data_IF_592687716675
#
_entry.id   IF_592687716675
#
_cell.length_a   1.000
_cell.length_b   1.000
_cell.length_c   1.000
_cell.angle_alpha   90.00
_cell.angle_beta   90.00
_cell.angle_gamma   90.00
#
_symmetry.space_group_name_H-M   'P 1'
#
loop_
_entity.id
_entity.type
_entity.pdbx_description
1 polymer ?
#
# COMPACT_ATOMS: atom_id res chain seq x y z
N UNK A 1 10.33 6.71 19.44
CA UNK A 1 9.29 6.02 19.35
C UNK A 1 9.19 5.27 18.73
N UNK A 2 8.83 4.04 19.16
CA UNK A 2 8.52 2.52 18.64
C UNK A 2 7.34 2.60 18.11
N UNK A 3 7.02 2.42 17.01
CA UNK A 3 6.28 2.30 16.19
C UNK A 3 5.82 0.78 16.00
N UNK A 4 4.78 0.15 17.06
CA UNK A 4 4.40 -0.79 16.55
C UNK A 4 4.04 -1.44 15.11
N UNK A 5 4.34 -1.93 14.33
CA UNK A 5 3.75 -2.32 12.91
C UNK A 5 3.04 -3.31 13.40
N UNK A 6 1.60 -2.98 12.77
CA UNK A 6 0.82 -4.25 12.73
C UNK A 6 0.67 -5.12 11.90
N UNK A 7 0.93 -6.12 12.44
CA UNK A 7 0.65 -7.98 11.99
C UNK A 7 -0.64 -8.76 11.66
N UNK A 8 -0.60 -8.96 11.01
CA UNK A 8 -1.87 -9.97 10.35
C UNK A 8 -1.34 -11.01 9.99
N UNK A 9 -1.80 -12.36 10.40
CA UNK A 9 -1.77 -13.75 9.75
C UNK A 9 -2.83 -13.92 8.92
N UNK A 10 -2.18 -14.66 7.62
CA UNK A 10 -2.96 -14.54 6.23
C UNK A 10 -2.02 -16.02 6.23
N UNK A 11 -2.96 -17.38 5.76
CA UNK A 11 -2.97 -18.37 5.49
C UNK A 11 -1.31 -19.31 6.07
N UNK A 12 -1.17 -18.85 7.75
CA UNK A 12 0.16 -19.43 8.02
C UNK A 12 1.07 -18.53 8.13
N UNK A 13 0.96 -17.63 7.24
CA UNK A 13 2.57 -15.99 7.12
C UNK A 13 2.01 -15.39 7.85
N UNK A 14 2.67 -14.66 8.10
CA UNK A 14 2.87 -13.46 8.82
C UNK A 14 2.44 -12.22 8.33
N UNK A 15 2.11 -11.31 7.44
CA UNK A 15 2.42 -10.01 6.95
C UNK A 15 2.51 -8.51 7.54
N UNK A 16 3.18 -7.70 7.32
CA UNK A 16 3.21 -6.60 8.15
C UNK A 16 2.33 -5.05 7.32
N UNK A 17 1.42 -4.72 7.66
CA UNK A 17 0.74 -4.01 6.93
C UNK A 17 2.00 -2.61 6.67
N UNK A 18 2.31 -2.44 5.59
CA UNK A 18 3.29 -1.31 4.80
C UNK A 18 2.38 -0.25 4.41
N UNK A 19 1.17 -0.27 3.86
CA UNK A 19 0.35 1.15 3.84
C UNK A 19 -1.46 0.42 3.30
N UNK A 20 -2.15 1.37 4.18
CA UNK A 20 -3.46 1.58 3.84
C UNK A 20 -3.77 2.53 3.21
N UNK A 21 -4.58 2.49 2.05
CA UNK A 21 -5.48 3.36 1.02
C UNK A 21 -7.01 2.96 0.62
N UNK A 22 -7.17 3.99 0.23
CA UNK A 22 -8.74 3.86 0.13
C UNK A 22 -8.68 4.20 -1.57
N UNK A 23 -9.85 3.34 -2.86
CA UNK A 23 -10.15 3.99 -3.83
C UNK A 23 -11.38 3.14 -3.89
N UNK A 24 -12.29 4.20 -4.65
CA UNK A 24 -14.20 3.99 -4.71
C UNK A 24 -14.72 3.91 -3.55
N UNK A 25 -14.35 4.27 -2.37
CA UNK A 25 -14.77 4.11 -1.02
C UNK A 25 -14.38 2.83 -0.42
N UNK A 26 -13.89 1.63 -0.93
CA UNK A 26 -13.29 0.85 -0.46
C UNK A 26 -11.81 0.71 0.00
N UNK A 27 -11.59 0.34 1.29
CA UNK A 27 -10.63 0.44 2.27
C UNK A 27 -9.55 -1.08 1.51
N UNK A 28 -7.95 -0.91 0.99
CA UNK A 28 -7.44 -2.09 0.83
C UNK A 28 -5.79 -1.77 2.00
N UNK A 29 -5.52 -2.49 2.35
CA UNK A 29 -3.90 -3.03 2.75
C UNK A 29 -3.20 -3.45 1.85
N UNK A 30 -1.83 -2.58 1.46
CA UNK A 30 -0.86 -3.66 1.39
C UNK A 30 -0.08 -4.07 2.34
N UNK A 31 0.14 -5.44 2.36
CA UNK A 31 1.04 -6.40 2.95
C UNK A 31 2.45 -6.97 2.58
N UNK A 32 3.01 -6.70 3.31
CA UNK A 32 4.80 -7.39 2.92
C UNK A 32 5.10 -8.59 3.83
N UNK A 33 5.68 -9.52 3.44
CA UNK A 33 5.97 -10.29 4.08
C UNK A 33 7.52 -9.66 4.71
N UNK A 34 7.57 -9.91 6.13
CA UNK A 34 9.08 -9.66 7.09
C UNK A 34 9.97 -10.17 6.56
N UNK A 35 9.63 -11.63 5.83
CA UNK A 35 11.18 -11.70 5.64
C UNK A 35 11.70 -12.18 3.95
N UNK A 36 10.67 -11.42 3.53
CA UNK A 36 10.74 -11.08 1.74
C UNK A 36 10.02 -10.16 1.22
N UNK A 37 10.16 -9.13 1.05
CA UNK A 37 9.59 -7.81 0.97
C UNK A 37 8.48 -8.12 -0.33
N UNK A 38 9.64 -8.70 -1.58
CA UNK A 38 9.16 -9.31 -2.76
C UNK A 38 7.49 -9.83 -2.16
N UNK A 39 7.53 -11.19 -1.61
CA UNK A 39 6.40 -11.58 -0.98
C UNK A 39 5.56 -10.78 -0.71
N UNK A 40 4.19 -10.46 -1.44
CA UNK A 40 3.14 -8.74 -1.09
C UNK A 40 2.03 -9.54 -1.40
N UNK A 41 1.12 -9.30 -0.21
CA UNK A 41 -0.51 -9.54 -0.83
C UNK A 41 -1.10 -8.14 -0.32
N UNK A 42 -2.64 -8.36 -1.28
CA UNK A 42 -3.00 -7.35 -1.24
C UNK A 42 -4.34 -7.59 -0.69
N UNK A 43 -5.23 -6.80 0.48
CA UNK A 43 -6.29 -7.17 1.02
C UNK A 43 -7.36 -6.36 1.33
N UNK A 44 -8.69 -6.59 0.83
CA UNK A 44 -9.78 -5.53 1.12
C UNK A 44 -9.91 -5.63 2.83
N UNK A 45 -10.01 -4.35 3.28
CA UNK A 45 -11.14 -3.90 4.51
C UNK A 45 -12.64 -4.15 4.07
N UNK A 46 -13.46 -5.52 4.91
CA UNK A 46 -14.99 -5.48 5.17
C UNK A 46 -14.99 -5.17 6.42
N UNK A 47 -16.71 -4.48 7.20
CA UNK A 47 -16.60 -3.90 8.14
C UNK A 47 -18.16 -5.05 8.31
N UNK A 48 -18.20 -5.97 9.29
CA UNK A 48 -19.01 -6.26 9.58
C UNK A 48 -19.41 -6.23 11.26
N UNK A 49 -20.50 -6.11 11.82
CA UNK A 49 -20.49 -6.36 13.03
C UNK A 49 -20.04 -5.04 13.90
N UNK A 50 -19.70 -3.87 13.13
CA UNK A 50 -18.98 -2.74 13.56
C UNK A 50 -17.01 -3.00 13.93
N UNK A 51 -16.65 -4.14 13.49
CA UNK A 51 -15.47 -4.98 13.64
C UNK A 51 -15.07 -5.10 12.14
N UNK A 52 -13.65 -4.44 11.90
CA UNK A 52 -12.63 -4.39 10.42
C UNK A 52 -12.26 -6.28 10.47
N UNK A 53 -12.70 -6.83 9.51
CA UNK A 53 -12.14 -7.75 8.68
C UNK A 53 -11.22 -8.04 7.17
N UNK A 54 -10.14 -8.57 7.17
CA UNK A 54 -9.59 -8.91 5.86
C UNK A 54 -10.17 -10.13 4.72
N UNK A 55 -10.38 -9.58 3.98
CA UNK A 55 -10.81 -10.19 2.54
C UNK A 55 -10.00 -10.44 1.39
N UNK A 56 -9.86 -11.54 0.76
CA UNK A 56 -9.02 -11.31 -0.57
C UNK A 56 -9.62 -10.55 -1.61
N UNK A 57 -9.11 -10.06 -2.76
CA UNK A 57 -9.33 -9.42 -3.70
C UNK A 57 -10.04 -10.60 -4.95
N UNK A 58 -10.93 -11.31 -4.35
CA UNK A 58 -11.78 -11.82 -5.58
C UNK A 58 -11.91 -11.18 -6.92
N UNK A 59 -11.23 -11.65 -7.74
CA UNK A 59 -10.89 -11.40 -9.62
C UNK A 59 -9.90 -10.46 -9.34
N UNK A 60 -8.97 -11.13 -10.65
CA UNK A 60 -7.96 -10.64 -11.28
C UNK A 60 -7.71 -8.74 -11.39
N UNK A 61 -9.01 -9.09 -12.19
CA UNK A 61 -9.14 -7.20 -12.12
C UNK A 61 -9.34 -6.24 -10.98
N UNK A 62 -9.64 -6.78 -10.10
CA UNK A 62 -9.64 -5.72 -8.54
C UNK A 62 -8.67 -5.94 -8.44
N UNK A 63 -7.60 -7.03 -8.48
CA UNK A 63 -6.04 -6.98 -8.16
C UNK A 63 -5.48 -5.99 -9.10
N UNK A 64 -5.63 -5.61 -10.28
CA UNK A 64 -5.06 -4.81 -11.65
C UNK A 64 -5.36 -3.78 -11.35
N UNK A 65 -6.59 -3.24 -11.28
CA UNK A 65 -7.10 -1.65 -10.81
C UNK A 65 -6.42 -1.16 -9.81
N UNK A 66 -6.34 -1.90 -8.15
CA UNK A 66 -5.26 -1.84 -7.35
C UNK A 66 -4.07 -1.76 -7.51
N UNK A 67 -3.15 -2.43 -8.07
CA UNK A 67 -1.97 -2.28 -8.43
C UNK A 67 -1.46 -0.99 -9.45
N UNK A 68 -2.41 -0.71 -10.28
CA UNK A 68 -2.20 0.44 -11.05
C UNK A 68 -2.49 1.62 -10.13
N UNK A 69 -3.29 1.34 -9.13
CA UNK A 69 -3.43 2.51 -8.74
C UNK A 69 -2.06 2.88 -7.15
N UNK A 70 -1.86 1.80 -7.32
CA UNK A 70 -0.62 2.07 -6.32
C UNK A 70 0.96 2.37 -6.61
N UNK A 71 0.95 1.39 -8.15
CA UNK A 71 2.48 2.17 -9.23
C UNK A 71 2.10 3.62 -9.79
N UNK A 72 0.36 4.18 -10.01
CA UNK A 72 0.40 5.88 -10.19
C UNK A 72 1.25 6.64 -8.99
N UNK A 73 1.04 6.43 -7.78
CA UNK A 73 1.05 6.82 -7.31
C UNK A 73 2.32 6.78 -6.24
N UNK A 74 3.15 5.72 -7.01
CA UNK A 74 4.34 5.59 -6.32
C UNK A 74 5.19 6.79 -7.56
N UNK A 75 4.61 6.64 -8.72
CA UNK A 75 5.36 7.77 -10.33
C UNK A 75 4.98 9.00 -9.73
N UNK A 76 3.53 9.10 -9.10
CA UNK A 76 3.56 10.96 -8.88
C UNK A 76 4.65 11.16 -7.52
N UNK A 77 4.84 10.53 -6.37
CA UNK A 77 5.85 10.78 -5.24
C UNK A 77 6.73 11.22 -6.09
N UNK A 78 7.18 10.22 -6.89
CA UNK A 78 8.58 10.19 -7.60
C UNK A 78 8.54 11.25 -8.39
N UNK A 79 7.61 11.87 -9.21
CA UNK A 79 7.97 12.99 -10.01
C UNK A 79 7.99 14.37 -8.76
N UNK A 80 6.98 14.62 -7.65
CA UNK A 80 6.90 15.65 -7.34
C UNK A 80 8.22 15.71 -6.53
N UNK A 81 9.26 14.40 -5.93
CA UNK A 81 10.54 14.83 -5.36
C UNK A 81 11.46 15.32 -6.62
N UNK A 82 11.43 14.67 -7.98
CA UNK A 82 12.26 15.13 -8.44
C UNK A 82 12.22 16.23 -9.29
N UNK A 83 10.94 17.00 -8.48
CA UNK A 83 10.33 18.44 -9.34
C UNK A 83 11.29 19.65 -8.18
N UNK A 84 11.10 18.98 -7.10
CA UNK A 84 11.24 19.41 -5.75
C UNK A 84 12.82 19.85 -5.87
N UNK A 85 13.65 18.77 -6.05
CA UNK A 85 14.91 18.76 -6.19
C UNK A 85 15.97 19.66 -7.22
N UNK A 86 15.10 20.30 -8.44
CA UNK A 86 14.88 21.14 -9.32
C UNK A 86 15.15 22.30 -8.96
N UNK A 87 14.38 22.65 -7.43
CA UNK A 87 14.29 24.12 -7.26
C UNK A 87 15.10 24.90 -6.41
N UNK A 88 16.39 23.44 -5.40
CA UNK A 88 17.63 23.74 -5.30
C UNK A 88 18.96 23.69 -5.57
N UNK A 89 18.46 23.69 -7.01
CA UNK A 89 20.35 24.02 -7.98
C UNK A 89 20.13 25.40 -8.01
N UNK A 90 21.04 26.70 -7.30
CA UNK A 90 20.64 27.75 -7.42
C UNK A 90 21.31 27.89 -9.07
N UNK A 91 20.39 28.53 -9.66
CA UNK A 91 20.76 29.07 -11.20
C UNK A 91 22.57 29.85 -11.22
N UNK A 92 23.72 28.82 -11.33
CA UNK A 92 24.75 29.71 -11.12
C UNK A 92 24.93 30.69 -12.41
N UNK A 93 25.07 31.71 -12.64
CA UNK A 93 25.14 32.80 -13.21
C UNK A 93 26.30 32.85 -13.71
#
# INVERSE_FOLDING_TARGET
MIIHAQAIEIDGHNYIVAKRFEISSNTYLYLVNEDNVLDYVIQKIIIEDGEEYVTGLDFEKKFDLVQAYIQRDFLMQLKDKLQNDKEDQPENQ
#
